data_IF_426436778799
#
_entry.id   IF_426436778799
#
_cell.length_a   1.000
_cell.length_b   1.000
_cell.length_c   1.000
_cell.angle_alpha   90.00
_cell.angle_beta   90.00
_cell.angle_gamma   90.00
#
_symmetry.space_group_name_H-M   'P 1'
#
loop_
_entity.id
_entity.type
_entity.pdbx_description
1 polymer ?
#
# COMPACT_ATOMS: atom_id res chain seq x y z
N UNK A 1 7.17 20.57 14.65
CA UNK A 1 5.29 20.64 14.73
C UNK A 1 4.53 20.07 14.55
N UNK A 2 4.39 19.01 15.34
CA UNK A 2 3.39 18.22 14.65
C UNK A 2 2.37 19.55 13.74
N UNK A 3 1.94 18.33 12.39
CA UNK A 3 0.54 19.08 11.75
C UNK A 3 0.21 17.74 11.66
N UNK A 4 -1.35 17.74 11.79
CA UNK A 4 -2.23 16.81 11.29
C UNK A 4 -2.59 16.50 9.89
N UNK A 5 -2.09 15.73 9.27
CA UNK A 5 -2.12 15.82 7.76
C UNK A 5 -3.23 13.91 7.51
N UNK A 6 -4.18 13.80 6.90
CA UNK A 6 -4.87 13.01 6.68
C UNK A 6 -5.20 12.73 5.41
N UNK A 7 -5.62 12.06 4.19
CA UNK A 7 -6.07 12.05 3.12
C UNK A 7 -6.33 10.55 2.90
N UNK A 8 -7.44 10.49 2.37
CA UNK A 8 -8.16 9.25 2.02
C UNK A 8 -8.92 9.39 0.79
N UNK A 9 -8.16 8.22 0.12
CA UNK A 9 -8.99 8.63 -1.60
C UNK A 9 -8.77 7.32 -1.92
N UNK A 10 -9.69 6.81 -3.29
CA UNK A 10 -9.44 5.58 -3.94
C UNK A 10 -8.81 5.69 -5.12
N UNK A 11 -8.13 4.11 -5.71
CA UNK A 11 -7.46 3.88 -6.53
C UNK A 11 -8.42 3.43 -7.55
N UNK A 12 -9.00 3.91 -8.45
CA UNK A 12 -9.89 3.73 -9.09
C UNK A 12 -9.44 3.48 -10.76
N UNK A 13 -9.48 2.28 -11.76
CA UNK A 13 -9.66 2.31 -12.78
C UNK A 13 -10.23 3.38 -13.41
N UNK A 14 -11.04 3.78 -13.54
CA UNK A 14 -11.53 5.12 -13.77
C UNK A 14 -10.79 6.32 -14.36
N UNK A 15 -10.07 6.54 -13.10
CA UNK A 15 -8.96 7.50 -12.87
C UNK A 15 -7.35 7.62 -13.65
N UNK A 16 -7.62 6.35 -14.47
CA UNK A 16 -6.60 6.12 -15.18
C UNK A 16 -5.05 5.27 -14.10
N UNK A 17 -5.82 5.01 -12.71
CA UNK A 17 -4.82 4.51 -11.52
C UNK A 17 -4.79 3.25 -12.07
N UNK A 18 -3.66 2.33 -11.79
CA UNK A 18 -3.09 0.74 -11.25
C UNK A 18 -2.56 0.87 -10.38
N UNK A 19 -3.15 -0.16 -9.38
CA UNK A 19 -2.65 -0.89 -7.97
C UNK A 19 -1.32 -1.28 -7.73
N UNK A 20 -1.43 -2.06 -8.67
CA UNK A 20 0.45 -2.09 -9.46
C UNK A 20 1.76 -1.44 -9.33
N UNK A 21 1.14 -0.34 -9.92
CA UNK A 21 1.90 0.57 -10.65
C UNK A 21 2.19 1.76 -8.90
N UNK A 22 1.20 1.94 -8.49
CA UNK A 22 0.92 3.06 -7.10
C UNK A 22 1.41 1.66 -5.94
N UNK A 23 1.68 0.42 -6.02
CA UNK A 23 2.20 0.00 -4.68
C UNK A 23 4.03 -0.21 -5.34
N UNK A 24 4.22 -0.01 -6.54
CA UNK A 24 5.91 0.01 -7.00
C UNK A 24 6.30 1.20 -6.31
N UNK A 25 5.29 2.51 -6.69
CA UNK A 25 5.52 3.58 -6.73
C UNK A 25 6.24 3.83 -5.08
N UNK A 26 5.18 3.61 -4.50
CA UNK A 26 5.18 3.70 -2.50
C UNK A 26 6.16 2.80 -2.00
N UNK A 27 6.54 1.79 -2.55
CA UNK A 27 7.35 1.01 -2.39
C UNK A 27 9.23 1.44 -2.10
N UNK A 28 9.14 1.79 -3.41
CA UNK A 28 10.25 1.69 -4.15
C UNK A 28 10.73 0.28 -4.57
N UNK A 29 9.98 -0.19 -5.36
CA UNK A 29 10.12 -1.52 -5.59
C UNK A 29 9.63 -1.37 -7.31
N UNK A 30 9.97 -2.84 -7.92
CA UNK A 30 9.83 -3.15 -9.33
C UNK A 30 8.76 -4.24 -9.58
N UNK A 31 7.33 -3.78 -9.74
CA UNK A 31 6.63 -5.02 -10.21
C UNK A 31 5.89 -4.86 -11.77
N UNK A 32 5.68 -6.18 -11.96
CA UNK A 32 4.91 -6.29 -13.42
C UNK A 32 3.64 -6.33 -13.09
N UNK A 33 2.84 -6.15 -13.74
CA UNK A 33 1.67 -5.78 -14.19
C UNK A 33 0.89 -6.71 -15.13
N UNK A 34 0.54 -7.89 -14.66
CA UNK A 34 -0.13 -8.81 -15.57
C UNK A 34 -1.24 -8.88 -16.45
N UNK A 35 -2.00 -7.66 -15.94
CA UNK A 35 -3.43 -7.15 -16.52
C UNK A 35 -2.67 -6.03 -18.54
N UNK A 36 -2.04 -5.28 -17.95
CA UNK A 36 -1.47 -4.37 -19.05
C UNK A 36 0.01 -4.84 -19.53
N UNK A 37 0.31 -6.15 -19.02
CA UNK A 37 1.62 -6.24 -19.40
C UNK A 37 2.91 -5.36 -18.99
N UNK A 38 2.67 -4.30 -18.93
CA UNK A 38 3.66 -3.05 -18.37
C UNK A 38 4.67 -3.75 -17.14
N UNK A 39 5.89 -3.17 -17.28
CA UNK A 39 6.21 -3.15 -15.85
C UNK A 39 6.63 -1.71 -15.10
N UNK A 40 6.61 -1.77 -14.15
CA UNK A 40 6.49 -0.57 -13.03
C UNK A 40 7.80 -0.46 -12.20
N UNK A 41 8.82 0.30 -12.72
CA UNK A 41 10.31 0.13 -11.86
C UNK A 41 10.67 1.32 -11.22
N UNK A 42 10.15 1.19 -9.91
CA UNK A 42 10.65 2.32 -9.12
C UNK A 42 11.47 2.00 -8.48
N UNK A 43 12.29 1.08 -8.49
CA UNK A 43 14.03 1.02 -7.43
C UNK A 43 14.62 2.41 -7.84
N UNK A 44 14.43 2.88 -8.28
CA UNK A 44 15.76 4.25 -7.95
C UNK A 44 15.46 5.08 -7.17
N UNK A 45 13.97 5.41 -6.93
CA UNK A 45 13.29 5.94 -6.40
C UNK A 45 13.83 6.00 -4.37
N UNK A 46 14.50 7.66 -4.04
CA UNK A 46 14.85 7.35 -2.52
C UNK A 46 13.45 8.02 -1.89
N UNK A 47 13.50 7.88 -0.19
CA UNK A 47 12.72 8.54 0.52
C UNK A 47 11.36 7.21 1.11
N UNK A 48 12.12 5.92 0.80
CA UNK A 48 11.50 5.28 1.26
C UNK A 48 12.35 4.52 2.54
N UNK A 49 11.95 4.63 4.22
CA UNK A 49 12.79 3.61 5.04
C UNK A 49 11.82 2.36 5.14
N UNK A 50 10.90 2.22 5.29
CA UNK A 50 10.24 0.63 5.47
C UNK A 50 9.26 0.83 4.62
N UNK A 51 9.07 -1.01 4.16
CA UNK A 51 7.70 -1.29 3.53
C UNK A 51 7.24 -2.15 4.64
N UNK A 52 5.88 -2.61 4.92
CA UNK A 52 5.15 -4.21 5.81
C UNK A 52 4.17 -4.11 4.94
N UNK A 53 4.13 -5.23 4.76
CA UNK A 53 2.27 -5.90 4.05
C UNK A 53 1.75 -6.54 6.04
N UNK A 54 0.61 -6.10 6.49
CA UNK A 54 -0.21 -6.43 7.32
C UNK A 54 -1.48 -7.42 7.06
N UNK A 55 -1.88 -8.47 7.30
CA UNK A 55 -2.90 -8.91 6.91
C UNK A 55 -3.39 -9.74 8.24
N UNK A 56 -4.67 -10.33 8.19
CA UNK A 56 -5.04 -10.98 8.83
C UNK A 56 -4.65 -12.28 8.93
N UNK A 57 -4.99 -12.64 9.97
CA UNK A 57 -4.32 -14.15 10.62
C UNK A 57 -4.49 -15.81 9.65
N UNK A 58 -5.21 -15.62 8.87
CA UNK A 58 -5.81 -16.35 8.56
C UNK A 58 -5.74 -16.56 6.66
N UNK A 59 -5.27 -15.26 6.26
CA UNK A 59 -4.84 -15.56 4.59
C UNK A 59 -3.46 -16.53 4.41
N UNK A 60 -3.63 -16.56 3.18
CA UNK A 60 -2.63 -17.27 2.69
C UNK A 60 -1.24 -16.85 2.30
N UNK A 61 0.00 -17.40 2.83
CA UNK A 61 1.51 -16.71 2.72
C UNK A 61 1.73 -15.35 1.22
N UNK A 62 1.08 -16.41 0.22
CA UNK A 62 1.43 -14.98 -0.62
C UNK A 62 0.81 -13.74 -0.50
N UNK A 63 -0.37 -13.47 -0.24
CA UNK A 63 -0.55 -12.08 0.49
C UNK A 63 0.64 -10.96 0.59
N UNK A 64 1.66 -11.56 1.39
CA UNK A 64 2.90 -11.16 1.74
C UNK A 64 3.90 -10.39 0.74
N UNK A 65 3.45 -10.95 -0.42
CA UNK A 65 4.51 -10.82 -1.92
C UNK A 65 3.44 -9.50 -2.27
N UNK A 66 3.87 -8.43 -2.27
CA UNK A 66 3.09 -7.03 -3.04
C UNK A 66 3.08 -7.31 -4.31
N UNK A 67 3.99 -8.10 -4.83
CA UNK A 67 3.37 -7.92 -6.21
C UNK A 67 2.25 -9.35 -6.77
N UNK A 68 2.39 -10.08 -6.15
CA UNK A 68 1.19 -11.10 -5.94
C UNK A 68 -0.32 -10.52 -5.48
N UNK A 69 0.09 -9.77 -4.46
CA UNK A 69 -0.87 -9.26 -3.82
C UNK A 69 -1.57 -8.60 -4.85
N UNK A 70 -1.23 -7.28 -5.51
CA UNK A 70 -1.61 -6.40 -6.09
C UNK A 70 -2.40 -6.65 -7.47
N UNK A 71 -1.51 -8.18 -8.21
CA UNK A 71 -2.06 -8.73 -9.03
C UNK A 71 -3.27 -9.17 -9.21
N UNK A 72 -3.61 -10.32 -8.36
CA UNK A 72 -4.57 -10.59 -7.71
C UNK A 72 -5.83 -9.93 -7.75
N UNK A 73 -5.42 -8.54 -7.04
CA UNK A 73 -6.39 -7.59 -6.84
C UNK A 73 -6.71 -7.07 -8.51
N UNK A 74 -5.67 -6.69 -9.34
CA UNK A 74 -6.19 -6.25 -10.82
C UNK A 74 -7.04 -7.18 -11.27
N UNK A 75 -6.02 -8.44 -11.29
CA UNK A 75 -7.33 -9.17 -12.29
C UNK A 75 -8.60 -9.89 -11.20
N UNK A 76 -8.73 -9.78 -10.15
CA UNK A 76 -10.41 -10.27 -9.66
C UNK A 76 -11.40 -9.19 -9.89
N UNK A 77 -10.40 -7.66 -9.70
CA UNK A 77 -11.78 -6.36 -10.67
C UNK A 77 -11.60 -6.43 -12.05
N UNK A 78 -12.62 -7.08 -12.49
CA UNK A 78 -12.79 -6.77 -14.25
C UNK A 78 -13.84 -5.73 -14.47
N UNK A 79 -14.12 -4.72 -14.02
CA UNK A 79 -14.95 -3.68 -14.66
C UNK A 79 -13.68 -2.74 -15.08
N UNK A 80 -14.03 -1.65 -16.22
CA UNK A 80 -13.47 -0.58 -16.60
C UNK A 80 -13.15 0.36 -15.33
N UNK A 81 -14.31 0.62 -14.54
CA UNK A 81 -14.56 1.33 -13.77
C UNK A 81 -14.28 1.18 -11.84
N UNK A 82 -13.54 0.05 -12.16
CA UNK A 82 -13.58 -0.96 -10.44
C UNK A 82 -12.46 -0.04 -9.78
N UNK A 83 -13.12 -0.27 -8.49
CA UNK A 83 -12.50 0.90 -7.10
C UNK A 83 -11.42 -0.20 -6.70
N UNK A 84 -10.20 0.06 -7.25
CA UNK A 84 -8.99 -1.45 -6.51
C UNK A 84 -8.42 -1.51 -5.55
N UNK A 85 -8.64 -0.04 -4.83
CA UNK A 85 -7.97 -0.52 -3.84
C UNK A 85 -8.50 1.36 -2.81
N UNK A 86 -8.27 1.08 -1.08
CA UNK A 86 -8.55 2.36 -0.44
C UNK A 86 -6.99 2.83 -0.25
N UNK A 87 -6.78 4.20 -0.52
CA UNK A 87 -5.07 4.61 -0.32
C UNK A 87 -5.36 5.66 0.77
N UNK A 88 -4.83 5.83 2.33
CA UNK A 88 -4.72 6.62 2.99
C UNK A 88 -3.25 7.19 3.34
N UNK A 89 -3.06 8.56 3.18
CA UNK A 89 -1.66 9.24 3.64
C UNK A 89 -1.73 9.59 4.73
N UNK A 90 -1.35 9.88 5.73
CA UNK A 90 -0.65 9.63 7.07
C UNK A 90 0.61 10.98 7.36
N UNK A 91 0.53 11.97 8.04
CA UNK A 91 1.62 12.67 8.36
C UNK A 91 1.97 11.51 10.21
N UNK A 92 3.18 11.88 10.04
CA UNK A 92 3.61 10.81 11.44
C UNK A 92 4.61 11.85 12.02
N UNK A 93 4.34 12.35 13.43
CA UNK A 93 4.79 12.87 14.75
C UNK A 93 6.54 12.86 14.16
N UNK A 94 7.14 14.12 13.75
CA UNK A 94 8.62 14.01 13.70
C UNK A 94 9.38 13.48 14.77
N UNK A 95 9.22 14.05 15.72
CA UNK A 95 9.47 13.53 17.16
C UNK A 95 9.66 12.36 17.65
N UNK A 96 9.45 11.33 16.47
CA UNK A 96 9.15 9.92 16.84
C UNK A 96 10.54 9.30 16.44
N UNK A 97 10.89 8.52 17.02
CA UNK A 97 12.31 7.77 16.25
C UNK A 97 11.46 6.44 15.07
N UNK A 98 12.16 5.90 14.07
CA UNK A 98 11.63 5.37 12.85
C UNK A 98 11.04 4.22 13.68
N UNK A 99 11.44 3.12 14.57
CA UNK A 99 10.96 2.28 15.86
C UNK A 99 9.14 2.23 16.32
N UNK A 100 9.51 3.44 16.87
CA UNK A 100 7.87 4.16 17.25
C UNK A 100 6.84 4.58 16.24
N UNK A 101 7.57 5.34 15.40
CA UNK A 101 6.72 5.53 14.19
C UNK A 101 5.80 4.30 13.72
N UNK A 102 7.24 3.25 13.12
CA UNK A 102 6.54 1.68 12.51
C UNK A 102 5.40 1.17 13.47
N UNK A 103 5.96 1.16 14.80
CA UNK A 103 5.44 0.62 15.68
C UNK A 103 3.67 1.24 15.70
N UNK A 104 3.62 2.36 16.25
CA UNK A 104 2.40 3.74 16.26
C UNK A 104 1.76 3.40 15.02
N UNK A 105 2.20 3.49 14.02
CA UNK A 105 1.13 3.00 12.18
C UNK A 105 0.96 1.45 12.17
N UNK A 106 1.52 0.49 12.82
CA UNK A 106 1.14 -1.18 12.78
C UNK A 106 0.39 -1.23 13.50
N UNK A 107 0.34 -1.00 14.46
CA UNK A 107 -0.89 -0.71 15.51
C UNK A 107 -2.38 0.14 14.79
N UNK A 108 -1.91 1.27 14.46
CA UNK A 108 -3.03 1.57 13.88
C UNK A 108 -4.08 1.16 12.89
N UNK A 109 -2.82 0.08 11.97
CA UNK A 109 -3.11 -0.31 10.82
C UNK A 109 -4.17 -1.48 11.34
N UNK A 110 -3.40 -2.31 12.09
CA UNK A 110 -4.05 -3.75 12.67
C UNK A 110 -5.51 -3.36 13.04
N UNK A 111 -5.84 -2.23 14.05
CA UNK A 111 -6.99 -2.01 14.98
C UNK A 111 -8.39 -1.87 13.52
N UNK A 112 -7.58 -0.89 12.96
CA UNK A 112 -8.61 -0.14 12.16
C UNK A 112 -8.61 -0.97 10.42
N UNK A 113 -8.40 -1.63 10.22
CA UNK A 113 -8.44 -2.28 8.75
C UNK A 113 -8.28 -3.45 9.31
N UNK A 114 -7.03 -4.09 9.65
CA UNK A 114 -6.79 -5.61 9.95
C UNK A 114 -7.58 -6.68 10.06
N UNK A 115 -7.76 -6.18 11.39
CA UNK A 115 -8.94 -6.63 12.24
C UNK A 115 -10.39 -6.21 11.69
N UNK A 116 -10.68 -5.95 11.07
CA UNK A 116 -11.79 -6.12 10.26
C UNK A 116 -11.44 -7.06 8.68
N UNK A 117 -10.97 -7.68 8.60
CA UNK A 117 -10.62 -8.52 7.46
C UNK A 117 -10.25 -7.83 6.24
N UNK A 118 -9.25 -6.64 6.34
CA UNK A 118 -8.56 -5.69 5.55
C UNK A 118 -6.98 -6.68 4.91
N UNK A 119 -6.58 -6.37 4.21
CA UNK A 119 -4.75 -6.35 4.13
C UNK A 119 -4.40 -4.81 3.79
N UNK A 120 -3.34 -4.34 4.55
CA UNK A 120 -2.99 -3.05 4.30
C UNK A 120 -1.48 -3.69 3.98
N UNK A 121 -1.07 -2.46 2.59
CA UNK A 121 0.38 -2.57 1.93
C UNK A 121 0.60 -0.82 2.27
N UNK A 122 1.52 -1.17 3.75
CA UNK A 122 2.70 0.38 4.08
C UNK A 122 3.95 0.61 4.03
N UNK A 123 3.78 1.56 3.30
CA UNK A 123 5.14 2.32 3.45
C UNK A 123 5.45 3.41 3.85
N UNK A 124 6.76 3.44 4.35
CA UNK A 124 7.28 4.45 5.43
C UNK A 124 8.20 5.33 4.80
N UNK A 125 7.85 6.89 4.87
CA UNK A 125 8.91 7.75 3.85
C UNK A 125 9.27 9.11 4.39
N UNK A 126 10.33 9.85 4.21
CA UNK A 126 11.22 10.81 4.82
C UNK A 126 10.98 11.95 3.85
#
# INVERSE_FOLDING_TARGET
MAIYHLNASVISRSAGRSVTAAAAYRAAEKIYDERTGQTFDYTRKSGVDATIILAPAHVPDWVNSRALLWNEVEKVEKRKDSQLAREIDLAIPVELNNFQKQKLVSEFVNEQFVELGMVADVAFHH
#
